data_IF_705051151251
#
_entry.id   IF_705051151251
#
_cell.length_a   1.000
_cell.length_b   1.000
_cell.length_c   1.000
_cell.angle_alpha   90.00
_cell.angle_beta   90.00
_cell.angle_gamma   90.00
#
_symmetry.space_group_name_H-M   'P 1'
#
loop_
_entity.id
_entity.type
_entity.pdbx_description
1 polymer ?
#
# COMPACT_ATOMS: atom_id res chain seq x y z
N UNK A 1 -10.56 4.80 7.01
CA UNK A 1 -9.49 5.45 6.35
C UNK A 1 -8.23 4.10 6.62
N UNK A 2 -7.65 3.48 5.85
CA UNK A 2 -6.64 2.28 6.65
C UNK A 2 -5.34 2.58 5.75
N UNK A 3 -4.37 2.04 6.39
CA UNK A 3 -2.85 2.20 5.80
C UNK A 3 -2.44 2.53 4.37
N UNK A 4 -2.84 1.11 4.00
CA UNK A 4 -2.96 0.98 2.54
C UNK A 4 -3.49 2.16 1.49
N UNK A 5 -4.81 2.37 2.17
CA UNK A 5 -5.57 3.60 1.33
C UNK A 5 -5.08 5.03 1.52
N UNK A 6 -4.03 5.19 2.76
CA UNK A 6 -3.58 6.19 2.73
C UNK A 6 -2.19 6.17 2.02
N UNK A 7 -2.00 5.18 1.70
CA UNK A 7 -1.16 4.93 1.24
C UNK A 7 -0.62 4.74 -0.71
N UNK A 8 -2.02 4.42 -1.26
CA UNK A 8 -2.50 4.97 -2.58
C UNK A 8 -2.90 6.19 -2.48
N UNK A 9 -3.36 7.48 -1.67
CA UNK A 9 -3.38 8.46 -1.69
C UNK A 9 -2.26 9.34 -1.51
N UNK A 10 -1.13 9.13 -0.87
CA UNK A 10 0.39 9.86 -0.32
C UNK A 10 0.92 9.66 -1.79
N UNK A 11 0.89 8.16 -2.29
CA UNK A 11 1.26 7.91 -3.91
C UNK A 11 1.03 8.36 -4.88
N UNK A 12 -0.07 8.80 -5.24
CA UNK A 12 -1.24 9.46 -6.12
C UNK A 12 -1.07 8.24 -7.00
N UNK A 13 -0.83 7.06 -6.54
CA UNK A 13 -1.21 6.11 -7.41
C UNK A 13 -2.24 5.15 -7.63
N UNK A 14 -2.81 4.63 -8.75
CA UNK A 14 -3.36 3.43 -8.37
C UNK A 14 -3.10 1.97 -7.87
N UNK A 15 -4.40 1.50 -7.08
CA UNK A 15 -4.21 0.33 -7.14
C UNK A 15 -3.16 -1.18 -8.40
N UNK A 16 -3.52 -0.87 -9.69
CA UNK A 16 -2.77 -0.78 -10.85
C UNK A 16 -1.79 -0.55 -10.80
N UNK A 17 -1.50 0.20 -10.26
CA UNK A 17 -0.05 1.35 -10.96
C UNK A 17 0.90 0.23 -9.72
N UNK A 18 0.74 0.55 -8.58
CA UNK A 18 1.50 -0.01 -7.26
C UNK A 18 1.53 -1.38 -7.16
N UNK A 19 0.43 -2.60 -7.65
CA UNK A 19 0.44 -3.87 -8.13
C UNK A 19 2.27 -3.97 -8.83
N UNK A 20 2.10 -3.28 -9.93
CA UNK A 20 3.02 -3.60 -11.17
C UNK A 20 4.74 -3.04 -10.02
N UNK A 21 4.32 -1.86 -9.44
CA UNK A 21 5.82 -1.32 -8.37
C UNK A 21 5.97 -2.61 -7.18
N UNK A 22 5.49 -2.87 -7.13
CA UNK A 22 5.39 -3.30 -5.37
C UNK A 22 5.48 -5.48 -5.71
N UNK A 23 5.45 -5.21 -7.41
CA UNK A 23 5.38 -7.01 -7.99
C UNK A 23 4.24 -7.74 -6.63
N UNK A 24 3.29 -7.20 -6.54
CA UNK A 24 2.25 -7.81 -5.61
C UNK A 24 0.75 -8.14 -7.25
N UNK A 25 -0.17 -8.61 -6.40
CA UNK A 25 -1.50 -8.55 -7.09
C UNK A 25 -2.13 -7.17 -6.63
N UNK A 26 -3.10 -6.92 -7.74
CA UNK A 26 -4.05 -5.61 -7.55
C UNK A 26 -5.13 -6.49 -6.57
N UNK A 27 -5.74 -7.63 -7.10
CA UNK A 27 -6.97 -8.03 -6.04
C UNK A 27 -6.00 -7.95 -4.66
N UNK A 28 -4.72 -8.41 -3.98
CA UNK A 28 -4.11 -8.48 -2.76
C UNK A 28 -3.85 -6.40 -2.64
N UNK A 29 -3.82 -5.95 -2.80
CA UNK A 29 -3.99 -4.49 -3.11
C UNK A 29 -5.57 -4.04 -2.46
N UNK A 30 -6.10 -4.77 -3.64
CA UNK A 30 -7.79 -4.49 -3.07
C UNK A 30 -8.80 -5.01 -1.58
N UNK A 31 -7.55 -6.41 -1.74
CA UNK A 31 -8.38 -7.15 0.14
C UNK A 31 -7.95 -6.49 1.27
N UNK A 32 -6.54 -5.63 1.04
CA UNK A 32 -6.16 -4.63 2.18
C UNK A 32 -6.73 -3.20 2.05
N UNK A 33 -7.35 -2.68 0.99
CA UNK A 33 -7.98 -1.64 1.05
C UNK A 33 -9.75 -1.71 1.31
N UNK A 34 -9.76 -3.07 1.05
CA UNK A 34 -11.57 -3.26 1.48
C UNK A 34 -11.41 -3.69 3.13
N UNK A 35 -9.94 -3.86 4.01
CA UNK A 35 -10.17 -4.25 4.62
C UNK A 35 -10.39 -5.70 5.63
N UNK A 36 -10.57 -6.79 3.99
CA UNK A 36 -10.85 -8.06 4.12
C UNK A 36 -9.96 -9.28 4.78
N UNK A 37 -8.56 -8.13 4.26
CA UNK A 37 -7.28 -8.67 4.73
C UNK A 37 -6.25 -7.21 5.26
N UNK A 38 -5.90 -7.63 6.80
CA UNK A 38 -4.79 -6.48 7.17
C UNK A 38 -3.97 -6.84 6.58
N UNK A 39 -3.10 -5.40 6.35
CA UNK A 39 -1.71 -5.55 5.79
C UNK A 39 -0.45 -5.92 7.24
N UNK A 40 0.39 -6.47 7.15
CA UNK A 40 1.35 -6.53 8.59
C UNK A 40 2.23 -4.89 8.32
N UNK A 41 3.04 -4.58 9.44
CA UNK A 41 3.33 -3.54 9.34
C UNK A 41 4.80 -3.11 8.52
N UNK A 42 5.39 -4.98 8.82
CA UNK A 42 6.76 -4.89 7.82
C UNK A 42 6.59 -5.25 6.34
N UNK A 43 5.43 -5.77 5.63
CA UNK A 43 5.10 -5.54 4.33
C UNK A 43 4.48 -4.00 3.93
N UNK A 44 4.15 -3.13 4.98
CA UNK A 44 3.57 -1.94 4.62
C UNK A 44 4.97 -0.79 4.64
N UNK A 45 6.18 -1.50 5.50
CA UNK A 45 7.27 -0.93 5.34
C UNK A 45 8.14 -1.34 4.48
N UNK A 46 7.96 -2.39 3.65
CA UNK A 46 8.65 -2.72 2.25
C UNK A 46 8.48 -2.14 1.51
N UNK A 47 6.50 -1.59 1.38
CA UNK A 47 6.38 -1.09 0.12
C UNK A 47 6.23 0.65 0.60
N UNK A 48 6.53 0.87 1.37
CA UNK A 48 7.00 2.51 1.44
C UNK A 48 8.57 2.77 1.18
N UNK A 49 9.04 1.73 1.60
CA UNK A 49 10.71 1.63 0.81
C UNK A 49 10.78 1.57 -0.52
N UNK A 50 9.93 0.63 -1.20
CA UNK A 50 9.68 0.43 -2.44
C UNK A 50 9.70 2.07 -3.27
N UNK A 51 8.45 2.05 -2.71
CA UNK A 51 7.69 3.59 -3.21
C UNK A 51 8.41 5.02 -2.62
N UNK A 52 9.36 4.90 -2.17
CA UNK A 52 10.31 5.88 -1.56
C UNK A 52 9.45 6.95 -0.52
N UNK A 53 8.56 6.29 -0.20
CA UNK A 53 7.45 7.15 0.83
C UNK A 53 7.82 7.25 2.61
N UNK A 54 8.45 8.23 3.33
CA UNK A 54 7.88 8.02 5.04
C UNK A 54 6.51 7.69 5.31
N UNK A 55 7.12 6.35 6.16
CA UNK A 55 6.07 5.76 6.48
C UNK A 55 5.50 6.61 7.47
N UNK A 56 6.21 7.57 8.04
CA UNK A 56 5.65 8.33 8.99
C UNK A 56 4.25 9.47 8.74
N UNK A 57 4.44 9.54 7.14
CA UNK A 57 2.98 10.24 6.54
C UNK A 57 1.88 9.58 6.84
N UNK A 58 2.03 8.06 6.95
CA UNK A 58 0.56 6.97 7.21
C UNK A 58 0.90 6.72 8.29
N UNK A 59 1.08 7.12 9.65
CA UNK A 59 0.78 6.75 10.94
C UNK A 59 0.74 8.05 11.18
#
# INVERSE_FOLDING_TARGET
MNEVEKLILISGKTAKELAVILKTKETTISRYKTNQTKITVERLKEWCRILNIDIKRLF
#
